data_IF_678998119239
#
_entry.id   IF_678998119239
#
_cell.length_a   1.000
_cell.length_b   1.000
_cell.length_c   1.000
_cell.angle_alpha   90.00
_cell.angle_beta   90.00
_cell.angle_gamma   90.00
#
_symmetry.space_group_name_H-M   'P 1'
#
loop_
_entity.id
_entity.type
_entity.pdbx_description
1 polymer ?
#
# COMPACT_ATOMS: atom_id res chain seq x y z
N UNK A 1 50.02 -37.54 48.65
CA UNK A 1 49.32 -37.98 47.82
C UNK A 1 47.84 -37.73 47.30
N UNK A 2 47.38 -37.75 46.16
CA UNK A 2 46.50 -37.39 45.50
C UNK A 2 45.40 -36.45 45.68
N UNK A 3 45.20 -35.88 44.72
CA UNK A 3 44.49 -35.48 43.27
C UNK A 3 42.99 -34.75 43.41
N UNK A 4 42.66 -33.77 43.20
CA UNK A 4 41.79 -33.45 41.94
C UNK A 4 40.27 -33.92 41.85
N UNK A 5 39.41 -32.77 41.79
CA UNK A 5 38.53 -32.70 40.72
C UNK A 5 38.00 -31.82 40.73
N UNK A 6 38.03 -30.36 39.78
CA UNK A 6 37.20 -29.73 39.68
C UNK A 6 36.00 -29.81 38.53
N UNK A 7 35.18 -29.03 39.21
CA UNK A 7 33.99 -29.48 38.56
C UNK A 7 33.51 -28.09 37.88
N UNK A 8 33.40 -28.63 36.38
CA UNK A 8 33.28 -27.05 35.12
C UNK A 8 31.47 -27.24 35.19
N UNK A 9 30.37 -26.11 35.81
CA UNK A 9 29.39 -26.31 35.13
C UNK A 9 29.55 -25.53 33.85
N UNK A 10 29.24 -26.21 32.93
CA UNK A 10 29.12 -25.85 31.82
C UNK A 10 27.20 -25.37 31.13
N UNK A 11 27.29 -23.91 31.89
CA UNK A 11 25.62 -23.24 31.05
C UNK A 11 25.85 -23.50 29.91
N UNK A 12 24.92 -24.07 29.31
CA UNK A 12 24.50 -24.08 27.57
C UNK A 12 23.56 -22.89 28.17
N UNK A 13 23.75 -21.75 27.09
CA UNK A 13 22.24 -20.88 27.33
C UNK A 13 21.91 -21.35 25.81
N UNK A 14 20.82 -21.99 25.85
CA UNK A 14 19.73 -22.41 24.58
C UNK A 14 19.67 -20.98 24.31
N UNK A 15 20.22 -20.57 22.64
CA UNK A 15 19.98 -19.45 22.19
C UNK A 15 18.68 -19.40 21.25
N UNK A 16 17.31 -19.50 22.08
CA UNK A 16 16.03 -19.72 21.17
C UNK A 16 16.54 -19.02 20.05
N UNK A 17 16.13 -19.72 18.65
CA UNK A 17 16.27 -19.46 17.62
C UNK A 17 14.83 -18.32 17.18
N UNK A 18 15.02 -17.11 17.73
CA UNK A 18 14.12 -16.23 16.96
C UNK A 18 13.90 -16.36 15.37
N UNK A 19 13.56 -17.51 14.70
CA UNK A 19 13.50 -17.52 13.74
C UNK A 19 12.59 -16.21 12.93
N UNK A 20 13.11 -15.82 11.68
CA UNK A 20 11.94 -15.00 10.92
C UNK A 20 10.68 -15.28 10.90
N UNK A 21 9.74 -14.25 11.58
CA UNK A 21 8.73 -14.74 11.33
C UNK A 21 8.18 -14.48 9.78
N UNK A 22 7.97 -15.50 8.89
CA UNK A 22 7.50 -15.09 7.89
C UNK A 22 6.75 -14.26 7.56
N UNK A 23 6.31 -13.05 7.18
CA UNK A 23 5.12 -12.34 7.11
C UNK A 23 4.19 -12.91 6.06
N UNK A 24 3.16 -13.36 7.26
CA UNK A 24 2.10 -14.00 6.09
C UNK A 24 1.82 -13.07 5.37
N UNK A 25 1.20 -13.90 4.05
CA UNK A 25 0.90 -12.82 3.15
C UNK A 25 -0.32 -12.88 3.45
N UNK A 26 -0.86 -11.72 3.20
CA UNK A 26 -2.69 -11.04 3.13
C UNK A 26 -3.22 -11.55 2.27
N UNK A 27 -4.56 -12.25 2.21
CA UNK A 27 -5.17 -12.79 1.50
C UNK A 27 -6.18 -12.01 1.35
N UNK A 28 -6.96 -11.10 -0.24
CA UNK A 28 -8.62 -10.67 -0.32
C UNK A 28 -9.44 -11.25 -1.33
N UNK A 29 -10.33 -11.15 -1.07
CA UNK A 29 -11.57 -11.83 -2.53
C UNK A 29 -10.84 -11.09 -3.65
N UNK A 30 -11.02 -9.64 -3.38
CA UNK A 30 -10.87 -8.80 -4.17
C UNK A 30 -9.97 -7.20 -4.26
N UNK A 31 -9.91 -6.45 -4.94
CA UNK A 31 -9.18 -5.16 -5.07
C UNK A 31 -10.19 -4.31 -5.93
N UNK A 32 -10.97 -2.97 -5.80
CA UNK A 32 -11.32 -2.35 -6.49
C UNK A 32 -10.36 -0.67 -6.60
N UNK A 33 -10.24 -0.38 -7.73
CA UNK A 33 -9.67 1.09 -7.45
C UNK A 33 -10.82 1.69 -8.40
N UNK A 34 -10.64 3.35 -7.84
CA UNK A 34 -11.81 4.30 -8.83
C UNK A 34 -11.27 5.53 -8.81
N UNK A 35 -11.22 6.09 -9.34
CA UNK A 35 -10.97 7.55 -9.32
C UNK A 35 -12.27 8.24 -9.40
N UNK A 36 -13.16 8.88 -8.58
CA UNK A 36 -13.63 10.31 -8.00
C UNK A 36 -13.11 11.56 -8.16
N UNK A 37 -12.48 11.73 -9.27
CA UNK A 37 -11.73 13.04 -9.86
C UNK A 37 -12.63 14.30 -10.21
N UNK A 38 -13.64 14.58 -9.97
CA UNK A 38 -15.08 14.75 -10.89
C UNK A 38 -15.43 16.10 -10.39
N UNK A 39 -14.96 15.82 -8.86
CA UNK A 39 -15.40 16.77 -8.01
C UNK A 39 -14.69 18.41 -8.39
N UNK A 40 -13.65 18.25 -9.38
CA UNK A 40 -12.61 19.92 -9.10
C UNK A 40 -13.10 20.33 -10.88
N UNK A 41 -13.31 21.56 -11.02
CA UNK A 41 -13.67 21.83 -12.65
C UNK A 41 -12.72 21.50 -13.32
N UNK A 42 -11.01 21.74 -13.26
CA UNK A 42 -10.42 21.76 -13.60
C UNK A 42 -9.26 20.85 -13.61
N UNK A 43 -9.77 19.39 -13.08
CA UNK A 43 -9.33 18.39 -12.98
C UNK A 43 -9.12 17.76 -14.63
N UNK A 44 -7.50 17.72 -14.63
CA UNK A 44 -6.62 17.32 -15.83
C UNK A 44 -6.00 15.72 -15.83
N UNK A 45 -6.00 15.68 -14.52
CA UNK A 45 -5.58 14.46 -14.14
C UNK A 45 -5.23 13.17 -14.88
N UNK A 46 -6.35 12.66 -15.22
CA UNK A 46 -6.99 11.43 -16.39
C UNK A 46 -6.54 11.44 -17.28
N UNK A 47 -5.95 12.93 -18.53
CA UNK A 47 -5.80 13.50 -19.49
C UNK A 47 -3.75 12.65 -19.16
N UNK A 48 -3.08 13.05 -18.39
CA UNK A 48 -1.81 12.61 -18.24
C UNK A 48 -1.57 11.10 -17.90
N UNK A 49 -2.77 10.64 -17.17
CA UNK A 49 -2.60 9.59 -16.00
C UNK A 49 -3.83 8.74 -16.31
N UNK A 50 -4.60 8.18 -17.41
CA UNK A 50 -5.24 7.53 -17.80
C UNK A 50 -5.48 6.19 -17.30
N UNK A 51 -4.63 5.34 -16.70
CA UNK A 51 -4.51 4.10 -16.23
C UNK A 51 -4.45 4.26 -14.73
N UNK A 52 -4.63 5.50 -13.71
CA UNK A 52 -3.92 5.64 -12.99
C UNK A 52 -4.58 4.63 -11.59
N UNK A 53 -6.09 4.36 -12.06
CA UNK A 53 -6.82 3.14 -11.44
C UNK A 53 -6.15 1.55 -11.74
N UNK A 54 -6.03 1.61 -12.52
CA UNK A 54 -5.47 0.18 -12.96
C UNK A 54 -3.78 0.20 -12.04
N UNK A 55 -2.99 1.10 -12.54
CA UNK A 55 -1.91 1.23 -11.84
C UNK A 55 -1.94 0.89 -9.97
N UNK A 56 -2.76 1.87 -9.61
CA UNK A 56 -2.81 1.27 -7.98
C UNK A 56 -3.66 0.36 -7.63
N UNK A 57 -4.30 -0.21 -8.34
CA UNK A 57 -4.82 -1.42 -8.31
C UNK A 57 -3.90 -3.08 -8.52
N UNK A 58 -2.80 -2.62 -9.54
CA UNK A 58 -2.15 -3.38 -9.33
C UNK A 58 -1.26 -3.48 -8.46
N UNK A 59 -0.64 -2.38 -8.08
CA UNK A 59 0.24 -1.82 -7.54
C UNK A 59 -0.03 -2.76 -5.78
N UNK A 60 -1.23 -2.52 -5.38
CA UNK A 60 -1.78 -2.99 -4.28
C UNK A 60 -1.63 -4.36 -4.70
N UNK A 61 -2.46 -5.35 -5.45
CA UNK A 61 -2.53 -6.94 -5.50
C UNK A 61 -1.44 -7.52 -6.04
N UNK A 62 -0.32 -6.68 -6.34
CA UNK A 62 1.00 -7.57 -6.59
C UNK A 62 1.59 -7.58 -4.67
N UNK A 63 1.09 -7.34 -4.12
CA UNK A 63 1.69 -7.29 -2.53
C UNK A 63 0.38 -7.88 -1.52
N UNK A 64 -0.26 -8.58 -1.92
CA UNK A 64 -1.52 -9.42 -1.73
C UNK A 64 -1.54 -10.73 -2.57
N UNK A 65 -2.45 -12.08 -2.00
CA UNK A 65 -2.67 -12.81 -2.37
C UNK A 65 -4.24 -12.55 -2.69
N UNK A 66 -4.73 -12.84 -4.04
CA UNK A 66 -5.60 -12.44 -4.84
C UNK A 66 -6.50 -13.57 -4.62
N UNK A 67 -7.55 -14.19 -3.83
CA UNK A 67 -8.14 -15.68 -3.98
C UNK A 67 -9.74 -15.41 -4.20
N UNK A 68 -10.50 -14.52 -5.36
CA UNK A 68 -11.79 -14.52 -5.65
C UNK A 68 -12.73 -15.42 -5.07
N UNK A 69 -12.70 -16.50 -4.62
CA UNK A 69 -13.55 -17.40 -3.90
C UNK A 69 -13.24 -17.40 -2.36
N UNK A 70 -12.15 -17.19 -2.40
CA UNK A 70 -11.86 -17.26 -0.54
C UNK A 70 -13.34 -16.47 -0.10
N UNK A 71 -13.70 -17.09 1.67
CA UNK A 71 -14.01 -15.85 2.67
C UNK A 71 -12.87 -15.06 3.10
N UNK A 72 -12.61 -14.08 2.05
CA UNK A 72 -11.43 -13.39 2.53
C UNK A 72 -12.01 -11.97 2.58
N UNK A 73 -11.77 -10.77 3.05
CA UNK A 73 -12.18 -9.29 3.18
C UNK A 73 -11.85 -9.27 1.58
N UNK A 74 -12.85 -7.47 0.90
CA UNK A 74 -12.38 -6.79 0.28
C UNK A 74 -11.99 -5.48 0.07
N UNK A 75 -11.50 -5.12 -1.07
CA UNK A 75 -10.49 -3.57 -0.34
C UNK A 75 -11.04 -2.98 -1.23
N UNK A 76 -11.80 -1.51 -1.97
CA UNK A 76 -12.39 -0.56 -2.64
C UNK A 76 -11.59 0.73 -2.34
N UNK A 77 -10.87 1.33 -2.96
CA UNK A 77 -10.02 2.62 -2.78
C UNK A 77 -11.07 3.15 -3.80
N UNK A 78 -11.71 4.83 -3.36
CA UNK A 78 -11.64 5.64 -4.08
C UNK A 78 -10.61 6.80 -4.07
N UNK A 79 -9.99 7.09 -5.34
CA UNK A 79 -9.01 8.36 -5.35
C UNK A 79 -9.90 9.63 -5.56
N UNK A 80 -9.59 10.49 -4.37
CA UNK A 80 -10.66 11.52 -4.48
C UNK A 80 -9.59 12.76 -4.56
N UNK A 81 -8.59 12.97 -5.43
CA UNK A 81 -7.95 14.40 -5.51
C UNK A 81 -6.24 13.61 -5.75
N UNK A 82 -6.33 14.24 -6.76
CA UNK A 82 -4.98 13.96 -7.22
C UNK A 82 -4.13 16.08 -7.42
N UNK A 83 -2.67 15.89 -6.76
CA UNK A 83 -2.80 17.18 -7.05
C UNK A 83 -0.95 17.36 -6.95
N UNK A 84 -0.41 18.56 -7.73
CA UNK A 84 1.04 19.23 -7.00
C UNK A 84 0.78 20.55 -6.60
N UNK A 85 1.69 20.12 -4.87
CA UNK A 85 1.24 21.07 -4.38
C UNK A 85 0.27 21.96 -3.87
N UNK A 86 -0.67 21.38 -4.01
CA UNK A 86 -1.83 21.50 -3.29
C UNK A 86 -2.75 21.48 -4.52
N UNK A 87 -2.39 22.05 -5.35
CA UNK A 87 -3.21 22.41 -7.31
C UNK A 87 -3.36 21.12 -7.84
N UNK A 88 -5.01 21.36 -8.04
CA UNK A 88 -5.55 20.06 -9.15
C UNK A 88 -5.33 20.33 -10.09
N UNK A 89 -5.36 21.40 -10.87
CA UNK A 89 -4.86 21.71 -11.99
C UNK A 89 -3.28 21.18 -12.26
N UNK A 90 -3.37 20.03 -13.00
CA UNK A 90 -1.65 19.65 -13.37
C UNK A 90 -1.31 20.38 -14.10
N UNK A 91 0.40 20.84 -14.43
CA UNK A 91 0.96 21.51 -15.29
C UNK A 91 0.84 20.88 -16.81
N UNK A 92 1.26 21.04 -17.85
CA UNK A 92 1.77 20.29 -18.64
C UNK A 92 2.75 19.12 -19.34
N UNK A 93 3.40 18.99 -17.71
CA UNK A 93 4.49 17.94 -17.55
C UNK A 93 3.29 16.69 -17.15
N UNK A 94 2.46 17.27 -16.85
CA UNK A 94 0.94 16.32 -15.90
C UNK A 94 2.04 15.27 -14.63
N UNK A 95 2.71 16.39 -13.64
CA UNK A 95 3.40 16.27 -12.81
C UNK A 95 2.27 16.21 -11.28
N UNK A 96 2.36 15.34 -10.69
CA UNK A 96 1.60 15.03 -9.47
C UNK A 96 2.75 15.00 -8.26
N UNK A 97 2.87 15.43 -7.08
CA UNK A 97 2.85 14.69 -5.84
C UNK A 97 2.46 14.67 -4.63
N UNK A 98 0.66 15.04 -4.98
CA UNK A 98 0.12 14.37 -3.91
C UNK A 98 -0.88 13.17 -4.22
N UNK A 99 -1.08 12.50 -3.85
CA UNK A 99 -2.27 10.95 -3.73
C UNK A 99 -3.56 11.22 -2.69
N UNK A 100 -4.88 11.65 -2.94
CA UNK A 100 -5.36 11.61 -1.57
C UNK A 100 -6.42 10.68 -2.14
N UNK A 101 -7.18 9.50 -1.43
CA UNK A 101 -8.39 8.90 -1.25
C UNK A 101 -8.84 8.23 0.04
N UNK A 102 -10.05 7.73 -0.41
CA UNK A 102 -10.88 6.91 1.12
C UNK A 102 -10.30 5.08 0.53
N UNK A 103 -10.29 4.76 1.86
CA UNK A 103 -10.08 2.97 1.33
C UNK A 103 -10.56 2.62 2.44
N UNK A 104 -11.74 1.70 1.83
CA UNK A 104 -12.67 1.17 2.57
C UNK A 104 -12.57 -0.62 2.48
N UNK A 105 -12.94 -0.99 3.58
CA UNK A 105 -12.65 -2.57 3.64
C UNK A 105 -14.20 -3.14 4.05
N UNK A 106 -14.97 -4.41 2.63
CA UNK A 106 -15.65 -4.83 3.06
C UNK A 106 -15.81 -6.30 3.65
N UNK A 107 -16.32 -6.88 4.04
CA UNK A 107 -16.68 -8.09 4.62
C UNK A 107 -16.59 -9.33 3.75
N UNK A 108 -15.43 -10.13 3.45
CA UNK A 108 -15.65 -11.32 2.89
C UNK A 108 -17.08 -11.93 3.21
N UNK A 109 -17.44 -13.08 2.25
CA UNK A 109 -18.48 -13.92 2.35
C UNK A 109 -18.56 -14.80 3.78
N UNK A 110 -19.02 -13.81 4.49
CA UNK A 110 -19.89 -14.15 5.68
C UNK A 110 -21.29 -15.00 5.72
N UNK A 111 -21.40 -16.23 5.61
CA UNK A 111 -21.95 -17.07 5.09
C UNK A 111 -22.97 -16.86 6.51
N UNK A 112 -24.55 -16.48 6.19
CA UNK A 112 -25.59 -17.11 6.85
C UNK A 112 -26.81 -16.50 6.33
N UNK A 113 -27.71 -17.57 5.02
CA UNK A 113 -28.89 -17.55 4.59
C UNK A 113 -29.53 -16.07 4.32
N UNK A 114 -28.76 -15.58 3.07
CA UNK A 114 -30.13 -15.17 1.92
C UNK A 114 -29.89 -15.33 0.53
N UNK A 115 -30.50 -16.56 -0.28
CA UNK A 115 -30.78 -16.91 -1.52
C UNK A 115 -31.10 -15.66 -2.36
N UNK A 116 -30.57 -14.65 -2.26
CA UNK A 116 -30.23 -13.92 -3.66
C UNK A 116 -29.60 -12.34 -3.39
N UNK A 117 -28.10 -12.10 -3.83
CA UNK A 117 -27.45 -11.18 -3.26
C UNK A 117 -26.70 -10.39 -4.65
N UNK A 118 -26.75 -9.30 -5.05
CA UNK A 118 -26.62 -8.84 -5.46
C UNK A 118 -24.54 -8.72 -5.16
N UNK A 119 -23.42 -8.60 -6.10
CA UNK A 119 -22.01 -8.43 -5.91
C UNK A 119 -21.78 -7.21 -4.94
N UNK A 120 -22.86 -6.44 -5.20
CA UNK A 120 -22.68 -5.09 -4.23
C UNK A 120 -22.68 -4.85 -3.00
N UNK A 121 -23.72 -6.15 -2.24
CA UNK A 121 -24.19 -6.11 -0.51
C UNK A 121 -23.08 -6.07 0.68
N UNK A 122 -21.86 -6.67 0.21
CA UNK A 122 -20.84 -6.71 1.41
C UNK A 122 -20.95 -5.30 2.13
N UNK A 123 -21.07 -6.06 3.48
CA UNK A 123 -21.11 -5.06 4.83
C UNK A 123 -19.76 -4.11 4.75
N UNK A 124 -19.72 -3.44 4.79
CA UNK A 124 -18.52 -2.36 5.19
C UNK A 124 -18.06 -2.72 6.53
N UNK A 125 -16.76 -2.97 6.84
CA UNK A 125 -16.10 -3.21 7.85
C UNK A 125 -15.25 -2.32 8.59
N UNK A 126 -14.65 -1.27 7.72
CA UNK A 126 -13.94 -0.24 8.16
C UNK A 126 -13.75 0.89 7.06
N UNK A 127 -13.59 1.93 7.29
CA UNK A 127 -13.06 2.73 6.04
C UNK A 127 -12.42 3.43 6.79
N UNK A 128 -11.15 4.59 6.07
CA UNK A 128 -10.02 5.20 6.40
C UNK A 128 -9.84 5.97 5.55
N UNK A 129 -9.39 7.54 5.69
CA UNK A 129 -8.68 8.60 4.62
C UNK A 129 -7.12 8.33 4.52
N UNK A 130 -6.77 7.91 3.41
CA UNK A 130 -5.51 8.11 2.95
C UNK A 130 -5.14 8.76 2.07
N UNK A 131 -4.10 10.15 2.71
CA UNK A 131 -2.98 11.12 2.08
C UNK A 131 -1.52 11.02 1.95
N UNK A 132 -1.28 10.73 0.94
CA UNK A 132 0.09 11.05 0.38
C UNK A 132 0.95 11.77 -0.03
N UNK A 133 1.80 12.35 0.03
CA UNK A 133 2.97 13.53 -0.88
C UNK A 133 4.12 12.78 -0.70
N UNK A 134 4.77 12.72 -1.70
CA UNK A 134 5.80 12.66 -2.22
C UNK A 134 6.97 14.05 -2.42
N UNK A 135 8.12 13.76 -1.81
CA UNK A 135 9.28 15.06 -1.81
C UNK A 135 10.71 14.87 -1.97
N UNK A 136 11.37 14.99 -2.92
CA UNK A 136 12.53 14.94 -3.47
C UNK A 136 13.51 15.56 -1.93
N UNK A 137 14.31 14.93 -1.45
CA UNK A 137 15.53 14.91 -0.25
C UNK A 137 16.45 15.77 -1.04
N UNK A 138 16.47 17.02 -0.68
CA UNK A 138 17.86 17.61 -1.01
C UNK A 138 18.90 17.48 -0.26
N UNK A 139 20.02 16.73 -0.71
CA UNK A 139 21.13 16.09 0.26
C UNK A 139 22.51 17.81 -0.47
N UNK A 140 23.13 17.87 0.36
CA UNK A 140 24.77 18.80 0.11
C UNK A 140 25.51 18.24 -0.27
N UNK A 141 25.56 17.28 -1.71
CA UNK A 141 26.59 16.79 -1.76
C UNK A 141 27.77 17.59 -2.38
N UNK A 142 29.06 17.08 -2.40
CA UNK A 142 30.11 17.93 -2.39
C UNK A 142 30.87 17.85 -4.02
N UNK A 143 30.76 19.47 -4.76
CA UNK A 143 31.16 19.36 -5.82
C UNK A 143 31.74 18.46 -6.81
N UNK A 144 32.35 17.47 -6.20
CA UNK A 144 33.17 16.34 -6.95
C UNK A 144 31.98 15.19 -7.09
N UNK A 145 30.50 15.29 -7.36
CA UNK A 145 29.65 14.56 -7.19
C UNK A 145 28.55 14.51 -8.61
N UNK A 146 28.53 13.56 -9.42
CA UNK A 146 27.20 14.01 -10.46
C UNK A 146 25.78 13.47 -9.83
N UNK A 147 25.14 14.79 -9.68
CA UNK A 147 23.50 14.51 -9.10
C UNK A 147 22.53 14.10 -10.51
N UNK A 148 22.16 13.14 -10.36
CA UNK A 148 20.92 13.21 -11.10
C UNK A 148 19.67 12.68 -10.30
N UNK A 149 18.90 13.63 -10.62
CA UNK A 149 17.45 13.74 -10.12
C UNK A 149 16.44 12.95 -10.44
N UNK A 150 15.96 12.41 -9.76
CA UNK A 150 14.68 11.61 -10.40
C UNK A 150 13.64 11.86 -11.30
N UNK A 151 13.24 11.02 -12.30
CA UNK A 151 12.17 11.08 -13.20
C UNK A 151 10.84 11.54 -12.59
N UNK A 152 9.87 12.11 -13.47
CA UNK A 152 8.52 11.73 -13.48
C UNK A 152 8.18 10.59 -12.83
N UNK A 153 8.58 9.93 -14.36
CA UNK A 153 8.30 8.37 -13.76
C UNK A 153 8.51 7.63 -12.78
N UNK A 154 9.90 7.91 -11.86
CA UNK A 154 10.36 7.35 -10.99
C UNK A 154 9.52 7.99 -9.68
N UNK A 155 8.79 9.11 -9.37
CA UNK A 155 8.32 9.92 -8.28
C UNK A 155 6.65 9.38 -8.68
N UNK A 156 6.05 9.19 -10.04
CA UNK A 156 4.95 8.40 -10.20
C UNK A 156 4.52 6.86 -9.40
N UNK A 157 5.52 5.90 -9.68
CA UNK A 157 6.19 4.60 -9.37
C UNK A 157 6.35 4.73 -7.73
N UNK A 158 7.19 5.02 -7.24
CA UNK A 158 7.85 5.39 -5.94
C UNK A 158 5.96 5.98 -4.80
N UNK A 159 5.18 6.80 -5.54
CA UNK A 159 3.76 7.53 -4.80
C UNK A 159 2.89 6.29 -4.64
N UNK A 160 3.44 5.42 -6.07
CA UNK A 160 1.68 4.22 -6.24
C UNK A 160 2.44 3.20 -5.46
N UNK A 161 3.60 2.77 -5.02
CA UNK A 161 4.06 1.31 -4.17
C UNK A 161 4.02 1.98 -3.11
N UNK A 162 4.37 2.98 -2.46
CA UNK A 162 3.99 3.81 -1.12
C UNK A 162 2.47 3.80 -0.63
N UNK A 163 1.97 3.93 -1.46
CA UNK A 163 0.27 3.78 -1.32
C UNK A 163 -0.13 2.69 -1.23
N UNK A 164 0.09 1.83 -2.34
CA UNK A 164 -0.24 0.38 -2.20
C UNK A 164 0.43 -0.47 -1.17
N UNK A 165 1.67 -0.21 -0.28
CA UNK A 165 1.85 -0.45 0.21
C UNK A 165 1.46 -0.18 1.93
N UNK A 166 1.55 0.66 2.01
CA UNK A 166 0.39 1.91 3.41
C UNK A 166 -1.15 1.01 3.34
N UNK A 167 -1.94 0.90 2.15
CA UNK A 167 -2.71 -0.05 2.26
C UNK A 167 -3.12 -1.25 2.75
N UNK A 168 -1.87 -1.96 2.21
CA UNK A 168 -1.22 -3.26 2.80
C UNK A 168 -1.52 -3.76 4.29
N UNK A 169 -0.26 -3.01 4.29
CA UNK A 169 -0.15 -2.55 5.73
C UNK A 169 -1.35 -2.58 6.99
N UNK A 170 -2.36 -1.69 6.52
CA UNK A 170 -3.48 -1.50 7.47
C UNK A 170 -4.20 -2.80 7.22
N UNK A 171 -4.33 -3.65 6.42
CA UNK A 171 -5.40 -4.89 6.66
C UNK A 171 -4.96 -5.38 7.88
N UNK A 172 -6.09 -5.65 8.73
CA UNK A 172 -6.10 -6.55 10.00
C UNK A 172 -5.60 -7.46 9.77
N UNK A 173 -4.82 -8.33 10.82
CA UNK A 173 -5.28 -9.97 10.36
C UNK A 173 -6.23 -10.19 11.11
#
# INVERSE_FOLDING_TARGET
MKLLQITAICSVFALAAAGPLAAQEKTLSGVEVKSALTSYEEDNVLKYWPSLDEDIATAISSKLNIEKDADAPRISVEINKVSIDGDTALPDSGEFNTLEGTVTTHAGRNETGSTTRNENEDGIIGSYPLRMTAISGEHDLSDDWVTVAPSQEDFYNALIDAYAASIVERIEE
#
